data_IF_315635254967
#
_entry.id   IF_315635254967
#
_cell.length_a   1.000
_cell.length_b   1.000
_cell.length_c   1.000
_cell.angle_alpha   90.00
_cell.angle_beta   90.00
_cell.angle_gamma   90.00
#
_symmetry.space_group_name_H-M   'P 1'
#
loop_
_entity.id
_entity.type
_entity.pdbx_description
1 polymer ?
#
# COMPACT_ATOMS: atom_id res chain seq x y z
N UNK A 1 -11.58 -19.76 -11.69
CA UNK A 1 -11.40 -19.02 -12.06
C UNK A 1 -12.34 -17.78 -11.28
N UNK A 2 -11.02 -16.96 -10.54
CA UNK A 2 -11.58 -15.80 -10.07
C UNK A 2 -11.96 -14.41 -11.05
N UNK A 3 -13.18 -13.93 -11.06
CA UNK A 3 -13.75 -13.00 -11.85
C UNK A 3 -12.34 -11.47 -11.67
N UNK A 4 -11.71 -11.61 -12.98
CA UNK A 4 -10.71 -10.40 -12.25
C UNK A 4 -11.61 -8.76 -12.64
N UNK A 5 -12.19 -8.48 -11.27
CA UNK A 5 -12.79 -7.09 -11.18
C UNK A 5 -12.18 -5.95 -12.15
N UNK A 6 -11.84 -4.73 -12.74
CA UNK A 6 -10.94 -3.82 -13.66
C UNK A 6 -10.08 -3.77 -12.20
N UNK A 7 -11.14 -2.88 -10.91
CA UNK A 7 -9.65 -2.86 -9.96
C UNK A 7 -8.91 -3.81 -9.06
N UNK A 8 -8.99 -5.10 -9.57
CA UNK A 8 -8.02 -6.00 -9.05
C UNK A 8 -6.94 -5.91 -10.27
N UNK A 9 -7.46 -5.67 -11.58
CA UNK A 9 -6.45 -5.91 -12.75
C UNK A 9 -5.63 -4.71 -12.12
N UNK A 10 -6.30 -3.28 -12.30
CA UNK A 10 -5.85 -2.43 -11.54
C UNK A 10 -4.53 -2.46 -10.53
N UNK A 11 -5.34 -2.78 -9.63
CA UNK A 11 -4.47 -3.32 -8.58
C UNK A 11 -3.27 -3.79 -8.57
N UNK A 12 -3.26 -5.35 -9.46
CA UNK A 12 -1.88 -6.05 -10.33
C UNK A 12 -1.48 -4.99 -10.75
N UNK A 13 -1.37 -4.41 -11.41
CA UNK A 13 -0.22 -3.76 -12.35
C UNK A 13 0.41 -2.96 -11.68
N UNK A 14 -0.58 -1.87 -11.07
CA UNK A 14 0.09 -1.25 -10.16
C UNK A 14 1.15 -1.48 -8.96
N UNK A 15 0.84 -2.58 -8.32
CA UNK A 15 1.84 -3.23 -7.50
C UNK A 15 2.82 -4.27 -8.76
N UNK A 16 2.59 -4.92 -9.62
CA UNK A 16 4.12 -5.13 -10.17
C UNK A 16 4.35 -3.95 -10.71
N UNK A 17 3.96 -2.96 -10.84
CA UNK A 17 5.09 -1.70 -11.25
C UNK A 17 6.08 -1.23 -10.27
N UNK A 18 5.09 -1.24 -8.86
CA UNK A 18 5.49 -1.22 -7.44
C UNK A 18 7.08 -1.69 -6.98
N UNK A 19 6.59 -3.02 -7.43
CA UNK A 19 7.91 -4.45 -6.36
C UNK A 19 9.20 -4.46 -7.55
N UNK A 20 9.02 -3.95 -8.63
CA UNK A 20 9.70 -3.82 -9.50
C UNK A 20 10.64 -2.73 -9.48
N UNK A 21 10.68 -1.65 -8.68
CA UNK A 21 11.14 -0.16 -8.37
C UNK A 21 11.94 -0.49 -7.29
N UNK A 22 13.04 -0.17 -7.22
CA UNK A 22 14.43 -0.22 -6.24
C UNK A 22 13.32 0.68 -5.09
N UNK A 23 13.51 0.04 -3.62
CA UNK A 23 12.84 1.15 -2.45
C UNK A 23 13.88 1.87 -2.35
N UNK A 24 13.58 2.93 -2.04
CA UNK A 24 14.22 4.26 -1.69
C UNK A 24 14.94 4.17 -0.61
N UNK A 25 14.46 3.17 0.21
CA UNK A 25 14.26 3.31 1.82
C UNK A 25 14.58 2.22 2.15
N UNK A 26 15.63 2.32 3.17
CA UNK A 26 16.61 0.71 3.64
C UNK A 26 17.48 0.98 4.74
N UNK A 27 17.76 2.26 5.28
CA UNK A 27 18.93 2.96 6.35
C UNK A 27 17.98 2.51 7.94
N UNK A 28 19.16 2.95 8.77
CA UNK A 28 19.00 3.43 10.09
C UNK A 28 17.86 4.32 10.29
N UNK A 29 17.22 5.43 9.66
CA UNK A 29 16.94 6.77 9.58
C UNK A 29 15.51 6.50 10.27
N UNK A 30 14.86 6.83 11.57
CA UNK A 30 13.81 6.39 11.74
C UNK A 30 12.38 6.76 10.45
N UNK A 31 12.95 7.81 10.04
CA UNK A 31 11.91 8.13 8.98
C UNK A 31 11.75 7.19 7.41
N UNK A 32 13.12 6.79 7.00
CA UNK A 32 13.09 5.47 6.34
C UNK A 32 12.20 4.62 7.14
N UNK A 33 12.20 3.74 8.46
CA UNK A 33 11.70 3.13 8.48
C UNK A 33 10.44 3.31 8.83
N UNK A 34 9.60 4.23 8.78
CA UNK A 34 8.19 4.28 9.24
C UNK A 34 7.59 4.46 7.53
N UNK A 35 8.50 4.76 6.81
CA UNK A 35 8.14 4.42 5.43
C UNK A 35 8.21 2.71 5.32
N UNK A 36 9.48 2.57 4.98
CA UNK A 36 9.50 1.08 5.51
C UNK A 36 7.75 -0.04 5.63
N UNK A 37 8.32 1.00 7.19
CA UNK A 37 6.56 -0.23 7.80
C UNK A 37 5.42 -0.19 7.02
N UNK A 38 5.19 0.96 6.36
CA UNK A 38 3.78 1.60 5.63
C UNK A 38 4.00 0.54 4.51
N UNK A 39 5.27 0.61 3.87
CA UNK A 39 5.15 -0.27 2.39
C UNK A 39 4.72 -1.66 2.61
N UNK A 40 5.88 -2.28 3.73
CA UNK A 40 5.67 -3.70 4.44
C UNK A 40 3.57 -4.08 4.92
N UNK A 41 3.62 -2.92 5.08
CA UNK A 41 1.88 -3.33 5.45
C UNK A 41 1.28 -3.44 4.25
N UNK A 42 1.10 -2.61 3.33
CA UNK A 42 0.47 -2.24 2.36
C UNK A 42 0.68 -3.80 1.51
N UNK A 43 1.92 -4.04 1.17
CA UNK A 43 2.26 -5.03 0.49
C UNK A 43 1.83 -6.43 0.70
N UNK A 44 1.78 -6.42 2.58
CA UNK A 44 0.82 -7.59 2.99
C UNK A 44 -0.34 -7.76 2.47
N UNK A 45 -1.25 -6.59 2.40
CA UNK A 45 -2.60 -6.30 2.42
C UNK A 45 -2.82 -6.46 0.48
N UNK A 46 -2.22 -5.97 0.06
CA UNK A 46 -2.00 -6.43 -1.81
C UNK A 46 -1.63 -8.18 -1.65
N UNK A 47 -0.87 -8.49 -1.45
CA UNK A 47 -0.41 -9.83 -1.61
C UNK A 47 -1.61 -11.18 -1.29
N UNK A 48 -1.83 -10.83 -0.32
CA UNK A 48 -3.38 -11.66 -0.20
C UNK A 48 -4.26 -11.29 -0.91
N UNK A 49 -4.89 -10.19 -1.12
CA UNK A 49 -6.14 -9.88 -1.83
C UNK A 49 -6.28 -10.13 -3.60
N UNK A 50 -4.45 -10.18 -3.85
CA UNK A 50 -3.99 -10.57 -5.50
C UNK A 50 -4.13 -11.81 -5.52
N UNK A 51 -4.16 -12.92 -4.36
CA UNK A 51 -4.21 -14.26 -4.24
C UNK A 51 -5.64 -14.50 -4.19
N UNK A 52 -6.53 -13.84 -3.09
CA UNK A 52 -8.11 -14.49 -3.12
C UNK A 52 -8.81 -13.69 -4.31
N UNK A 53 -8.79 -12.64 -4.58
CA UNK A 53 -9.46 -11.52 -5.67
C UNK A 53 -10.68 -11.02 -4.86
N UNK A 54 -10.37 -10.94 -3.90
CA UNK A 54 -11.52 -10.19 -2.93
C UNK A 54 -10.32 -9.60 -1.27
N UNK A 55 -11.25 -8.54 -0.87
CA UNK A 55 -11.09 -8.32 0.29
C UNK A 55 -11.81 -9.20 1.25
N UNK A 56 -11.42 -9.92 2.44
CA UNK A 56 -12.65 -10.45 3.35
C UNK A 56 -12.73 -9.45 4.94
N UNK A 57 -13.33 -9.93 5.28
CA UNK A 57 -13.85 -9.12 6.22
C UNK A 57 -12.86 -8.42 7.48
N UNK A 58 -11.87 -9.67 8.07
CA UNK A 58 -10.92 -9.32 8.21
C UNK A 58 -9.78 -8.06 7.92
N UNK A 59 -9.29 -8.25 6.92
CA UNK A 59 -8.72 -7.17 6.06
C UNK A 59 -9.31 -6.07 5.74
N UNK A 60 -10.81 -5.97 5.44
CA UNK A 60 -11.93 -4.60 5.80
C UNK A 60 -11.76 -4.06 7.06
N UNK A 61 -11.37 -4.42 7.75
CA UNK A 61 -11.53 -4.00 9.58
C UNK A 61 -10.00 -3.29 9.53
N UNK A 62 -8.93 -4.48 9.10
CA UNK A 62 -7.69 -3.79 9.31
C UNK A 62 -6.88 -2.73 8.11
N UNK A 63 -7.85 -2.32 7.42
CA UNK A 63 -7.47 -1.44 6.26
C UNK A 63 -8.34 -0.39 6.46
N UNK A 64 -9.87 -0.50 7.67
CA UNK A 64 -10.47 0.55 7.76
C UNK A 64 -9.30 1.26 9.15
N UNK A 65 -9.21 0.22 9.94
CA UNK A 65 -8.51 1.16 11.37
C UNK A 65 -7.17 1.36 11.37
N UNK A 66 -6.20 1.31 10.11
CA UNK A 66 -5.46 2.15 9.32
C UNK A 66 -5.32 3.15 9.24
N UNK A 67 -6.67 3.07 7.92
CA UNK A 67 -6.98 4.48 7.29
C UNK A 67 -7.44 5.56 8.69
N UNK A 68 -8.07 4.77 9.70
CA UNK A 68 -8.38 5.99 10.71
C UNK A 68 -7.47 6.62 11.58
N UNK A 69 -6.62 5.61 11.91
CA UNK A 69 -4.98 6.38 12.37
C UNK A 69 -4.33 7.24 12.03
N UNK A 70 -4.93 7.30 10.56
CA UNK A 70 -4.18 8.73 9.57
C UNK A 70 -2.86 8.51 8.86
N UNK A 71 -2.10 9.31 7.83
CA UNK A 71 -0.98 8.64 7.19
C UNK A 71 0.46 9.71 7.70
N UNK A 72 -0.47 10.81 8.26
CA UNK A 72 0.21 11.69 9.27
C UNK A 72 2.01 11.60 8.98
N UNK A 73 2.30 10.39 9.84
CA UNK A 73 3.65 10.42 9.96
C UNK A 73 4.31 9.99 8.76
N UNK A 74 3.41 9.21 7.92
CA UNK A 74 4.48 8.87 6.38
C UNK A 74 4.58 10.03 6.02
N UNK A 75 3.30 10.84 5.64
CA UNK A 75 3.39 12.25 4.93
C UNK A 75 4.44 13.15 5.13
N UNK A 76 4.68 13.61 6.47
CA UNK A 76 5.76 13.89 6.90
C UNK A 76 6.74 13.02 6.76
N UNK A 77 7.70 12.06 7.07
CA UNK A 77 8.63 11.34 6.92
C UNK A 77 8.99 11.47 5.04
N UNK A 78 7.72 11.44 4.25
CA UNK A 78 8.06 11.20 2.94
C UNK A 78 8.25 13.34 2.31
N UNK A 79 7.75 13.77 3.14
CA UNK A 79 8.26 15.27 3.06
C UNK A 79 9.75 15.97 3.38
N UNK A 80 10.06 15.00 4.47
CA UNK A 80 11.66 15.49 5.18
C UNK A 80 12.42 14.59 4.14
N UNK A 81 12.25 13.57 3.38
CA UNK A 81 13.28 12.96 3.06
C UNK A 81 13.45 13.41 1.75
N UNK A 82 12.44 13.71 1.08
CA UNK A 82 12.57 14.35 -0.53
C UNK A 82 11.78 13.19 -0.97
N UNK A 83 12.37 13.49 -2.45
CA UNK A 83 12.32 12.23 -3.81
C UNK A 83 13.97 11.56 -3.40
N UNK A 84 13.51 10.24 -3.92
CA UNK A 84 12.22 9.54 -4.40
C UNK A 84 11.16 9.13 -3.52
N UNK A 85 11.61 9.51 -2.34
CA UNK A 85 10.70 8.86 -0.92
C UNK A 85 9.46 9.37 -1.16
N UNK A 86 9.01 10.51 -1.45
CA UNK A 86 8.02 11.03 -1.54
C UNK A 86 7.18 10.45 -2.83
N UNK A 87 7.73 10.12 -4.10
CA UNK A 87 7.30 9.16 -5.18
C UNK A 87 6.92 8.10 -5.17
N UNK A 88 7.43 7.21 -3.74
CA UNK A 88 7.35 6.09 -3.37
C UNK A 88 5.92 6.30 -2.00
N UNK A 89 6.00 6.90 -1.31
CA UNK A 89 4.85 6.92 -0.70
C UNK A 89 3.85 7.46 -1.10
N UNK A 90 3.40 8.13 -2.61
CA UNK A 90 2.58 8.29 -3.36
C UNK A 90 2.28 7.38 -3.89
N UNK A 91 2.43 6.53 -4.51
CA UNK A 91 2.41 5.11 -5.25
C UNK A 91 1.59 4.04 -4.16
N UNK A 92 2.66 4.05 -2.76
CA UNK A 92 1.22 3.49 -1.74
C UNK A 92 0.38 3.92 -1.54
N UNK A 93 0.12 4.88 -0.88
CA UNK A 93 -1.06 5.30 -0.54
C UNK A 93 -2.34 5.44 -1.93
N UNK A 94 -1.92 5.70 -3.20
CA UNK A 94 -2.77 5.38 -4.43
C UNK A 94 -2.95 3.44 -4.09
N UNK A 95 -1.98 2.83 -3.90
CA UNK A 95 -2.28 1.47 -3.91
C UNK A 95 -3.29 1.23 -2.73
N UNK A 96 -3.44 1.71 -1.12
CA UNK A 96 -4.48 1.71 -0.45
C UNK A 96 -5.30 1.94 -0.63
N UNK A 97 -6.21 3.31 -1.32
CA UNK A 97 -7.31 3.52 -2.32
C UNK A 97 -7.91 3.15 -2.84
N UNK A 98 -7.20 2.13 -3.73
CA UNK A 98 -7.63 1.20 -4.47
C UNK A 98 -7.93 -0.01 -3.50
N UNK A 99 -7.16 -0.59 -2.72
CA UNK A 99 -7.75 -1.92 -1.68
C UNK A 99 -8.78 -1.47 -1.29
N UNK A 100 -8.96 -0.24 -0.57
CA UNK A 100 -10.76 0.25 -0.05
C UNK A 100 -11.74 0.46 -0.99
N UNK A 101 -11.58 0.48 -2.26
CA UNK A 101 -12.43 0.13 -3.32
C UNK A 101 -12.68 -1.18 -3.68
N UNK A 102 -12.05 -1.94 -2.80
CA UNK A 102 -12.52 -3.55 -3.66
C UNK A 102 -13.65 -4.24 -2.58
N UNK A 103 -14.63 -4.89 -3.30
CA UNK A 103 -15.94 -5.31 -2.99
C UNK A 103 -14.93 -6.07 -1.77
N UNK A 104 -16.11 -6.49 -1.02
CA UNK A 104 -15.71 -7.61 0.45
C UNK A 104 -16.45 -8.25 0.18
N UNK A 105 -16.08 -9.75 0.48
CA UNK A 105 -16.33 -10.93 0.54
C UNK A 105 -16.23 -11.98 1.30
#
# INVERSE_FOLDING_TARGET
>A
MIADTPELLRLRRLWNEHIHTPSPVGGKDPLEQEVALYASWVGSMVEVVLARGSLDGNLAKMLETRRAEGNERVFRAAGELGEPVRSYVARLIAIEDLLAQLPIR
#
